data_IF_034598884683
#
_entry.id   IF_034598884683
#
_cell.length_a   1.000
_cell.length_b   1.000
_cell.length_c   1.000
_cell.angle_alpha   90.00
_cell.angle_beta   90.00
_cell.angle_gamma   90.00
#
_symmetry.space_group_name_H-M   'P 1'
#
loop_
_entity.id
_entity.type
_entity.pdbx_description
1 polymer ?
#
# COMPACT_ATOMS: atom_id res chain seq x y z
N UNK A 1 16.12 13.67 -18.87
CA UNK A 1 15.17 13.46 -17.07
C UNK A 1 14.42 13.68 -16.87
N UNK A 2 13.32 12.54 -16.78
CA UNK A 2 12.01 12.02 -16.92
C UNK A 2 12.00 13.17 -15.15
N UNK A 3 10.93 13.93 -14.99
CA UNK A 3 10.55 14.89 -14.74
C UNK A 3 10.17 14.18 -13.66
N UNK A 4 10.23 14.88 -11.69
CA UNK A 4 9.61 14.10 -10.94
C UNK A 4 7.77 13.86 -10.35
N UNK A 5 7.66 14.78 -11.36
CA UNK A 5 5.85 14.66 -11.92
C UNK A 5 5.81 13.66 -12.43
N UNK A 6 6.50 13.13 -13.39
CA UNK A 6 6.14 11.86 -14.95
C UNK A 6 6.26 10.41 -13.89
N UNK A 7 7.31 10.30 -13.07
CA UNK A 7 7.78 9.41 -11.92
C UNK A 7 6.61 9.14 -10.88
N UNK A 8 6.17 10.33 -10.73
CA UNK A 8 4.96 10.63 -9.29
C UNK A 8 3.75 9.82 -10.23
N UNK A 9 3.57 10.15 -11.73
CA UNK A 9 2.15 9.90 -12.39
C UNK A 9 2.50 7.88 -12.55
N UNK A 10 3.45 7.80 -13.07
CA UNK A 10 3.49 6.16 -13.81
C UNK A 10 3.67 5.30 -12.30
N UNK A 11 4.75 5.97 -11.36
CA UNK A 11 4.54 5.13 -9.99
C UNK A 11 2.80 4.67 -9.24
N UNK A 12 2.24 6.04 -9.27
CA UNK A 12 1.29 5.67 -7.96
C UNK A 12 -0.06 5.26 -9.16
N UNK A 13 0.35 5.43 -10.54
CA UNK A 13 -0.76 5.06 -10.89
C UNK A 13 -0.52 3.23 -11.11
N UNK A 14 0.84 2.94 -11.59
CA UNK A 14 0.39 1.32 -11.40
C UNK A 14 0.06 0.92 -10.50
N UNK A 15 0.49 0.49 -9.23
CA UNK A 15 -0.23 0.55 -7.78
C UNK A 15 -1.72 0.49 -7.75
N UNK A 16 -2.64 1.72 -8.38
CA UNK A 16 -4.04 1.79 -8.04
C UNK A 16 -4.43 0.88 -9.20
N UNK A 17 -4.05 1.45 -10.31
CA UNK A 17 -4.40 0.64 -11.49
C UNK A 17 -5.08 -1.12 -11.59
N UNK A 18 -3.51 -1.65 -11.23
CA UNK A 18 -3.70 -2.63 -10.96
C UNK A 18 -4.61 -3.02 -9.43
N UNK A 19 -4.37 -2.78 -8.68
CA UNK A 19 -5.34 -3.21 -7.57
C UNK A 19 -6.82 -3.01 -7.81
N UNK A 20 -7.38 -1.72 -8.63
CA UNK A 20 -8.39 -1.68 -9.32
C UNK A 20 -9.28 -2.21 -10.33
N UNK A 21 -8.20 -3.29 -11.26
CA UNK A 21 -8.33 -3.59 -11.88
C UNK A 21 -8.72 -5.36 -11.68
N UNK A 22 -8.16 -5.12 -10.73
CA UNK A 22 -8.46 -6.93 -9.62
C UNK A 22 -9.29 -6.71 -8.69
N UNK A 23 -10.32 -5.59 -8.83
CA UNK A 23 -11.63 -5.17 -8.10
C UNK A 23 -11.74 -5.01 -6.83
N UNK A 24 -10.56 -4.36 -6.17
CA UNK A 24 -10.46 -3.62 -4.56
C UNK A 24 -10.66 -2.30 -5.39
N UNK A 25 -11.02 -1.73 -4.08
CA UNK A 25 -11.88 -0.33 -3.75
C UNK A 25 -10.31 0.22 -3.57
N UNK A 26 -9.89 1.44 -4.43
CA UNK A 26 -8.65 2.38 -4.38
C UNK A 26 -9.38 3.77 -4.20
N UNK A 27 -8.35 4.85 -3.34
CA UNK A 27 -8.75 5.76 -3.33
C UNK A 27 -7.40 6.53 -3.13
N UNK A 28 -6.83 7.29 -4.24
CA UNK A 28 -7.74 8.53 -4.95
C UNK A 28 -7.80 6.79 -6.23
N UNK A 29 -8.97 7.56 -6.77
CA UNK A 29 -9.12 6.38 -8.21
C UNK A 29 -8.12 6.52 -9.17
N UNK A 30 -7.60 5.93 -10.41
CA UNK A 30 -6.84 5.70 -11.21
C UNK A 30 -7.56 7.08 -12.37
N UNK A 31 -6.09 8.20 -12.65
CA UNK A 31 -6.24 9.16 -13.44
C UNK A 31 -6.97 10.07 -12.66
N UNK A 32 -7.46 10.27 -11.46
CA UNK A 32 -7.93 11.37 -10.24
C UNK A 32 -6.53 12.00 -10.08
N UNK A 33 -6.78 13.81 -10.12
CA UNK A 33 -5.61 14.59 -9.75
C UNK A 33 -4.95 14.11 -8.05
N UNK A 34 -4.09 14.58 -8.17
CA UNK A 34 -3.09 14.29 -6.47
C UNK A 34 -2.31 15.13 -6.13
N UNK A 35 -2.88 15.49 -5.15
CA UNK A 35 -1.97 16.49 -4.36
C UNK A 35 -0.69 15.74 -3.24
N UNK A 36 -0.93 14.26 -2.65
CA UNK A 36 -0.03 13.97 -2.12
C UNK A 36 0.34 12.91 -2.99
N UNK A 37 1.19 11.67 -2.04
CA UNK A 37 1.24 10.32 -2.50
C UNK A 37 0.96 9.24 -2.01
N UNK A 38 -0.41 9.64 -1.00
CA UNK A 38 -0.85 8.86 -0.66
C UNK A 38 -1.93 7.80 -1.22
N UNK A 39 -1.97 6.51 -0.82
CA UNK A 39 -2.79 5.57 -1.86
C UNK A 39 -3.53 4.24 -0.75
N UNK A 40 -4.98 5.00 -0.55
CA UNK A 40 -5.52 3.88 0.40
C UNK A 40 -6.27 2.73 -0.81
N UNK A 41 -6.14 1.22 0.22
CA UNK A 41 -6.85 0.37 -0.69
C UNK A 41 -7.08 -0.18 0.35
N UNK A 42 -8.96 -0.62 0.04
CA UNK A 42 -9.66 -1.39 0.46
C UNK A 42 -9.15 -2.77 0.68
N UNK A 43 -8.68 -3.88 1.33
CA UNK A 43 -8.25 -5.20 0.96
C UNK A 43 -9.40 -6.23 1.76
N UNK A 44 -10.85 -5.69 2.92
CA UNK A 44 -11.54 -6.35 3.22
C UNK A 44 -11.49 -7.45 4.01
N UNK A 45 -9.95 -7.86 3.84
CA UNK A 45 -9.52 -8.61 5.00
C UNK A 45 -8.33 -8.96 5.87
N UNK A 46 -8.37 -9.16 6.94
CA UNK A 46 -6.76 -8.88 8.17
C UNK A 46 -5.78 -9.74 6.98
N UNK A 47 -5.82 -11.01 7.00
CA UNK A 47 -4.88 -12.06 5.93
C UNK A 47 -4.46 -11.23 5.17
N UNK A 48 -4.91 -10.65 3.96
CA UNK A 48 -4.65 -9.93 2.81
C UNK A 48 -3.97 -8.38 3.46
N UNK A 49 -4.10 -7.67 4.43
CA UNK A 49 -3.81 -6.58 4.96
C UNK A 49 -2.14 -7.45 5.32
N UNK A 50 -2.04 -8.26 6.52
CA UNK A 50 -0.80 -8.87 6.49
C UNK A 50 0.25 -9.25 5.64
N UNK A 51 -0.64 -10.13 4.48
CA UNK A 51 0.10 -10.46 3.25
C UNK A 51 0.72 -9.67 2.40
N UNK A 52 0.07 -8.09 2.42
CA UNK A 52 0.36 -7.32 1.90
C UNK A 52 1.63 -6.69 2.51
N UNK A 53 1.82 -6.11 3.36
CA UNK A 53 2.71 -5.72 4.45
C UNK A 53 4.23 -6.35 4.01
N UNK A 54 3.46 -7.99 4.56
CA UNK A 54 4.46 -8.45 4.81
C UNK A 54 6.00 -9.26 3.01
N UNK A 55 4.85 -8.97 1.95
CA UNK A 55 5.37 -8.50 0.52
C UNK A 55 5.77 -7.49 0.61
N UNK A 56 5.50 -6.31 1.05
CA UNK A 56 6.54 -5.17 0.91
C UNK A 56 7.57 -5.15 1.56
N UNK A 57 7.79 -5.61 2.96
CA UNK A 57 8.43 -5.61 3.78
C UNK A 57 9.86 -6.32 3.34
N UNK A 58 9.01 -7.69 2.64
CA UNK A 58 10.59 -8.59 1.98
C UNK A 58 10.75 -7.96 0.78
N UNK A 59 9.99 -7.17 0.23
CA UNK A 59 10.87 -6.36 -1.21
C UNK A 59 11.47 -5.18 -0.86
N UNK A 60 11.45 -4.78 0.39
CA UNK A 60 12.38 -3.36 0.74
C UNK A 60 13.78 -4.11 0.40
N UNK A 61 14.46 -2.72 1.03
CA UNK A 61 16.28 -2.86 0.51
C UNK A 61 16.74 -2.76 1.76
N UNK A 62 15.91 -2.59 2.94
CA UNK A 62 16.68 -3.00 4.27
C UNK A 62 15.61 -3.60 5.06
N UNK A 63 15.74 -4.09 5.84
CA UNK A 63 15.27 -4.92 6.80
C UNK A 63 14.35 -6.13 6.26
N UNK A 64 14.67 -6.32 4.67
CA UNK A 64 13.44 -7.48 4.01
C UNK A 64 13.70 -8.68 4.49
N UNK A 65 14.51 -9.54 5.68
CA UNK A 65 14.57 -10.81 6.66
C UNK A 65 13.75 -10.38 7.40
N UNK A 66 13.10 -9.26 8.08
CA UNK A 66 12.46 -9.01 9.26
C UNK A 66 10.77 -9.28 8.75
N UNK A 67 9.97 -9.68 9.54
CA UNK A 67 8.70 -10.00 9.38
C UNK A 67 7.69 -8.85 10.09
N UNK A 68 7.14 -8.07 9.41
CA UNK A 68 6.10 -7.32 10.40
C UNK A 68 5.05 -8.19 10.50
N UNK A 69 4.53 -7.35 12.18
CA UNK A 69 4.28 -8.00 13.24
C UNK A 69 2.73 -6.76 13.47
N UNK A 70 1.48 -6.46 13.53
CA UNK A 70 0.98 -5.79 13.82
C UNK A 70 0.86 -5.91 15.79
N UNK A 71 0.97 -4.88 15.78
CA UNK A 71 0.97 -4.27 17.95
C UNK A 71 -0.38 -3.12 17.97
N UNK A 72 0.10 -3.30 19.09
CA UNK A 72 -0.46 -1.66 19.78
C UNK A 72 0.22 -0.53 19.57
N UNK A 73 -0.36 0.40 18.81
CA UNK A 73 0.70 1.18 18.37
C UNK A 73 -0.14 2.62 19.85
N UNK A 74 0.52 3.37 20.33
CA UNK A 74 0.35 4.76 21.38
C UNK A 74 -0.42 5.62 20.46
N UNK A 75 -2.12 5.35 20.54
CA UNK A 75 -2.83 6.95 19.72
C UNK A 75 -3.31 6.18 18.69
N UNK A 76 -3.50 5.27 18.17
CA UNK A 76 -4.07 4.34 17.80
C UNK A 76 -5.43 3.67 18.14
N UNK A 77 -6.32 3.60 17.87
CA UNK A 77 -7.87 2.81 18.58
C UNK A 77 -7.57 0.98 18.25
N UNK A 78 -6.45 0.84 17.37
CA UNK A 78 -6.82 -0.59 17.09
C UNK A 78 -5.02 -0.81 16.85
N UNK A 79 -4.86 -2.52 16.87
CA UNK A 79 -3.28 -2.62 16.10
C UNK A 79 -2.75 -2.12 15.37
N UNK A 80 -2.20 -2.25 14.72
CA UNK A 80 -1.88 -1.21 13.36
C UNK A 80 0.20 -2.52 12.43
N UNK A 81 -0.29 -2.66 11.56
CA UNK A 81 0.75 -3.29 10.64
C UNK A 81 1.75 -2.33 10.10
N UNK A 82 2.77 -2.23 9.95
CA UNK A 82 3.93 -1.39 9.50
C UNK A 82 4.85 -2.64 8.55
N UNK A 83 4.92 -1.76 7.25
CA UNK A 83 6.22 -2.22 6.77
C UNK A 83 7.23 -1.06 6.50
N UNK A 84 8.05 -0.92 7.09
CA UNK A 84 9.00 -0.04 6.69
C UNK A 84 10.49 0.34 6.63
N UNK A 85 10.82 -0.84 5.39
CA UNK A 85 11.83 -1.23 5.10
C UNK A 85 12.68 -0.11 4.31
N UNK A 86 13.27 1.16 5.20
CA UNK A 86 13.53 2.20 4.89
C UNK A 86 14.90 2.19 5.17
N UNK A 87 15.77 3.30 4.15
CA UNK A 87 17.23 3.73 5.08
C UNK A 87 17.19 4.39 5.62
N UNK A 88 16.08 5.05 6.15
CA UNK A 88 16.14 6.01 7.37
C UNK A 88 14.71 6.40 7.96
N UNK A 89 14.96 5.49 8.81
CA UNK A 89 13.91 5.17 9.97
C UNK A 89 12.57 6.43 10.03
N UNK A 90 11.46 5.47 9.81
CA UNK A 90 10.32 6.65 9.68
C UNK A 90 10.20 7.18 8.17
N UNK A 91 10.71 6.75 7.24
CA UNK A 91 10.92 7.61 5.95
C UNK A 91 9.53 7.57 4.87
N UNK A 92 8.77 8.44 5.10
CA UNK A 92 7.41 8.36 4.09
C UNK A 92 8.05 8.51 2.63
N UNK A 93 9.21 8.89 2.47
CA UNK A 93 9.45 9.71 1.12
C UNK A 93 9.79 8.33 0.70
N UNK A 94 10.62 7.75 1.15
CA UNK A 94 10.91 5.87 0.72
C UNK A 94 9.50 4.59 0.73
N UNK A 95 9.74 3.74 0.04
CA UNK A 95 8.43 2.89 -0.36
C UNK A 95 7.79 2.33 1.03
N UNK A 96 6.90 2.60 2.21
CA UNK A 96 6.36 2.10 2.68
C UNK A 96 4.45 2.17 2.82
N UNK A 97 4.13 0.97 3.77
CA UNK A 97 2.90 0.82 3.88
C UNK A 97 2.46 0.45 5.02
N UNK A 98 1.03 0.70 5.53
CA UNK A 98 0.67 0.31 6.78
C UNK A 98 -0.79 0.10 6.93
N UNK A 99 -1.43 0.07 8.10
CA UNK A 99 -2.83 -0.09 8.00
C UNK A 99 -3.19 -1.11 9.48
N UNK A 100 -4.48 -0.24 10.18
CA UNK A 100 -5.13 -0.73 11.25
C UNK A 100 -6.17 -2.19 10.91
N UNK A 101 -5.64 -3.05 11.53
CA UNK A 101 -6.54 -4.42 11.48
C UNK A 101 -7.89 -4.09 12.13
N UNK A 102 -8.52 -3.25 11.59
CA UNK A 102 -9.76 -3.09 11.65
C UNK A 102 -10.86 -3.23 10.72
N UNK A 103 -11.77 -3.43 10.18
CA UNK A 103 -12.72 -3.14 9.24
C UNK A 103 -12.81 -2.07 8.38
N UNK A 104 -12.41 -1.83 7.39
CA UNK A 104 -11.97 -2.31 6.16
C UNK A 104 -11.31 -2.88 5.58
N UNK A 105 -9.94 -3.25 6.59
CA UNK A 105 -9.06 -3.43 6.39
C UNK A 105 -8.09 -2.31 5.40
N UNK A 106 -8.33 -1.34 5.82
CA UNK A 106 -7.49 -0.48 4.55
C UNK A 106 -6.39 -0.13 4.68
N UNK A 107 -5.44 -0.50 3.92
CA UNK A 107 -3.57 -0.38 3.47
C UNK A 107 -4.06 0.95 3.03
N UNK A 108 -2.68 1.76 3.73
CA UNK A 108 -1.94 2.97 2.88
C UNK A 108 -0.66 2.80 2.44
N UNK A 109 -0.31 2.86 1.72
CA UNK A 109 1.02 2.41 0.78
C UNK A 109 1.34 4.02 0.10
N UNK A 110 2.60 4.30 0.85
CA UNK A 110 3.13 5.61 0.03
C UNK A 110 4.20 5.56 -0.75
N UNK A 111 4.49 6.52 -1.20
CA UNK A 111 6.08 7.12 -2.01
C UNK A 111 6.82 6.24 -2.84
N UNK A 112 7.86 6.31 -2.79
CA UNK A 112 9.01 5.22 -3.12
C UNK A 112 10.07 5.59 -4.38
N UNK A 113 11.22 5.12 -3.38
CA UNK A 113 12.61 5.76 -4.49
C UNK A 113 12.64 5.94 -5.91
N UNK A 114 12.57 4.84 -6.29
CA UNK A 114 12.58 4.56 -7.64
C UNK A 114 11.05 3.77 -8.18
N UNK A 115 10.58 3.68 -9.87
CA UNK A 115 9.59 3.33 -10.13
C UNK A 115 10.15 1.62 -10.17
N UNK A 116 11.03 1.19 -10.42
CA UNK A 116 11.51 -0.04 -10.32
C UNK A 116 11.63 -1.20 -8.81
N UNK A 117 11.28 -0.43 -8.23
CA UNK A 117 11.14 -0.64 -6.71
C UNK A 117 9.80 -1.24 -6.49
N UNK A 118 9.02 -0.26 -7.27
CA UNK A 118 7.35 -0.14 -6.88
C UNK A 118 7.24 -1.29 -7.86
N UNK A 119 7.53 -1.67 -9.19
CA UNK A 119 7.51 -3.05 -9.76
C UNK A 119 7.51 -3.84 -9.75
N UNK A 120 8.75 -4.29 -8.57
CA UNK A 120 9.06 -5.42 -8.27
C UNK A 120 8.03 -6.01 -6.58
N UNK A 121 7.75 -5.04 -6.20
CA UNK A 121 6.95 -5.06 -4.96
C UNK A 121 5.20 -5.34 -5.33
N UNK A 122 5.33 -4.01 -6.49
CA UNK A 122 4.00 -4.86 -6.90
C UNK A 122 4.03 -6.27 -7.24
N UNK A 123 5.18 -6.96 -7.94
CA UNK A 123 5.16 -8.03 -8.65
C UNK A 123 5.01 -9.39 -7.34
N UNK A 124 5.40 -8.44 -6.31
CA UNK A 124 5.25 -9.83 -4.90
C UNK A 124 3.82 -9.97 -4.27
N UNK A 125 3.47 -8.33 -4.03
CA UNK A 125 2.33 -8.00 -3.48
C UNK A 125 0.81 -9.17 -4.07
N UNK A 126 1.31 -8.82 -5.87
CA UNK A 126 0.32 -9.65 -6.62
C UNK A 126 0.09 -11.00 -6.65
N UNK A 127 0.95 -11.82 -6.25
CA UNK A 127 1.16 -13.27 -5.96
C UNK A 127 1.14 -13.79 -4.48
N UNK A 128 1.07 -12.50 -3.09
CA UNK A 128 0.64 -12.83 -2.17
C UNK A 128 -0.87 -12.60 -1.80
N UNK A 129 -1.33 -11.58 -2.37
CA UNK A 129 -2.90 -11.14 -2.56
C UNK A 129 -3.42 -12.02 -2.94
N UNK A 130 -3.92 -13.17 -2.40
CA UNK A 130 -5.48 -13.52 -3.28
C UNK A 130 -6.77 -13.99 -2.91
N UNK A 131 -7.29 -12.63 -2.12
CA UNK A 131 -8.26 -12.41 -1.59
C UNK A 131 -9.63 -12.15 -2.27
N UNK A 132 -10.40 -13.07 -2.43
CA UNK A 132 -12.23 -12.45 -3.26
C UNK A 132 -12.72 -11.34 -3.10
N UNK A 133 -12.97 -10.75 -3.50
CA UNK A 133 -13.60 -8.99 -3.59
C UNK A 133 -15.17 -9.24 -3.49
N UNK A 134 -15.63 -9.27 -2.57
CA UNK A 134 -17.02 -9.24 -2.48
C UNK A 134 -17.32 -7.62 -2.05
N UNK A 135 -17.06 -6.53 -2.49
CA UNK A 135 -17.58 -5.06 -2.46
C UNK A 135 -18.69 -5.14 -3.00
N UNK A 136 -19.45 -4.96 -2.11
CA UNK A 136 -20.96 -4.40 -2.64
C UNK A 136 -21.03 -2.81 -2.86
N UNK A 137 -21.90 -2.32 -3.72
CA UNK A 137 -22.14 -1.30 -4.44
C UNK A 137 -21.57 0.24 -4.18
N UNK A 138 -21.13 0.51 -5.02
CA UNK A 138 -20.21 2.33 -4.89
C UNK A 138 -21.39 3.03 -3.96
N UNK A 139 -21.21 3.70 -2.66
CA UNK A 139 -22.14 4.74 -2.03
C UNK A 139 -20.56 4.82 -1.05
N UNK A 140 -20.38 6.50 -1.46
CA UNK A 140 -19.40 7.57 -0.80
C UNK A 140 -17.97 7.47 -1.74
N UNK A 141 -17.45 8.71 -0.93
CA UNK A 141 -16.23 8.66 -0.75
C UNK A 141 -15.98 8.49 0.47
N UNK A 142 -14.36 7.59 0.43
CA UNK A 142 -14.01 6.48 1.54
C UNK A 142 -12.35 6.92 1.82
N UNK A 143 -12.55 8.13 2.15
CA UNK A 143 -11.01 8.94 2.83
C UNK A 143 -11.48 9.99 3.60
#
# INVERSE_FOLDING_TARGET
>A
MVDNATVNFWKALSLQWCLASKGYKVQPLPRAPRHDTVQAVQLGSCVCLLAFCEAVQRSSTVGSFTKPIAVTTPGYASEVIFADGTFIDGSTSELSCDGPQRKPFTLFCQSGTHWTQLGLVLGDVLKSISCRTNFGHPLGVWV
#
